data_IF_922383037175
#
_entry.id   IF_922383037175
#
_cell.length_a   1.000
_cell.length_b   1.000
_cell.length_c   1.000
_cell.angle_alpha   90.00
_cell.angle_beta   90.00
_cell.angle_gamma   90.00
#
_symmetry.space_group_name_H-M   'P 1'
#
loop_
_entity.id
_entity.type
_entity.pdbx_description
1 polymer ?
#
# COMPACT_ATOMS: atom_id res chain seq x y z
N UNK A 1 20.80 -6.33 3.18
CA UNK A 1 19.05 -6.57 3.44
C UNK A 1 19.59 -7.28 4.57
N UNK A 2 19.81 -8.14 5.44
CA UNK A 2 19.44 -8.67 6.52
C UNK A 2 20.07 -7.53 7.89
N UNK A 3 21.25 -6.78 7.58
CA UNK A 3 21.26 -5.61 8.39
C UNK A 3 19.86 -4.75 8.46
N UNK A 4 19.07 -4.54 7.52
CA UNK A 4 18.37 -3.15 7.93
C UNK A 4 16.95 -3.61 8.36
N UNK A 5 17.00 -5.18 8.05
CA UNK A 5 16.10 -5.94 9.01
C UNK A 5 16.71 -5.98 10.58
N UNK A 6 18.30 -5.98 10.65
CA UNK A 6 17.98 -6.27 12.14
C UNK A 6 18.02 -4.80 12.69
N UNK A 7 18.08 -3.88 12.16
CA UNK A 7 18.37 -2.88 12.37
C UNK A 7 16.52 -2.43 12.65
N UNK A 8 16.28 -2.53 11.84
CA UNK A 8 14.36 -2.23 11.74
C UNK A 8 13.58 -2.99 13.06
N UNK A 9 14.47 -3.83 13.34
CA UNK A 9 13.45 -5.09 14.48
C UNK A 9 13.90 -4.19 15.96
N UNK A 10 15.61 -3.81 16.15
CA UNK A 10 15.63 -2.91 17.68
C UNK A 10 15.19 -1.95 17.02
N UNK A 11 14.73 -0.44 16.12
CA UNK A 11 14.30 0.77 16.62
C UNK A 11 12.94 0.40 16.55
N UNK A 12 11.78 -0.90 16.09
CA UNK A 12 10.76 -0.97 16.85
C UNK A 12 10.62 -1.76 18.13
N UNK A 13 11.68 -2.61 18.48
CA UNK A 13 11.31 -2.52 19.83
C UNK A 13 11.84 -1.24 20.59
N UNK A 14 12.82 -0.61 20.51
CA UNK A 14 13.18 0.36 21.08
C UNK A 14 12.40 1.78 21.39
N UNK A 15 11.94 1.81 20.24
CA UNK A 15 10.86 2.81 20.11
C UNK A 15 9.12 3.00 20.31
N UNK A 16 8.68 1.75 20.05
CA UNK A 16 7.54 1.18 20.36
C UNK A 16 6.60 1.48 19.24
N UNK A 17 7.43 2.10 17.94
CA UNK A 17 6.58 2.51 16.80
C UNK A 17 6.40 1.13 16.14
N UNK A 18 5.33 1.34 15.43
CA UNK A 18 4.65 0.16 14.38
C UNK A 18 5.28 0.21 13.24
N UNK A 19 5.92 -0.97 12.69
CA UNK A 19 7.11 -1.53 12.33
C UNK A 19 7.36 -0.93 10.60
N UNK A 20 6.33 -0.25 10.19
CA UNK A 20 6.59 0.67 9.04
C UNK A 20 6.35 2.09 9.35
N UNK A 21 6.66 2.88 10.85
CA UNK A 21 6.91 3.88 11.17
C UNK A 21 8.52 3.93 11.68
N UNK A 22 8.68 3.26 12.35
CA UNK A 22 10.20 2.41 12.33
C UNK A 22 10.83 2.62 11.19
N UNK A 23 10.70 2.10 10.12
CA UNK A 23 11.01 1.76 8.86
C UNK A 23 11.39 3.19 8.02
N UNK A 24 10.20 3.96 8.40
CA UNK A 24 10.48 5.66 7.72
C UNK A 24 11.61 6.10 7.96
N UNK A 25 11.75 5.91 9.38
CA UNK A 25 12.37 6.88 10.21
C UNK A 25 14.13 6.12 10.06
N UNK A 26 13.88 4.75 9.90
CA UNK A 26 15.43 3.93 10.09
C UNK A 26 15.86 4.29 8.47
N UNK A 27 15.34 4.52 7.40
CA UNK A 27 15.51 4.61 5.70
C UNK A 27 15.92 6.27 5.54
N UNK A 28 15.50 7.25 6.20
CA UNK A 28 15.14 8.62 6.19
C UNK A 28 16.52 8.98 6.90
N UNK A 29 17.29 8.02 8.15
CA UNK A 29 18.48 8.12 9.22
C UNK A 29 19.83 7.70 8.30
N UNK A 30 19.36 6.28 7.46
CA UNK A 30 20.43 5.91 6.75
C UNK A 30 20.80 6.51 5.67
N UNK A 31 20.03 7.39 4.87
CA UNK A 31 20.05 8.44 4.14
C UNK A 31 21.02 9.28 4.38
N UNK A 32 20.78 10.40 5.56
CA UNK A 32 20.99 11.11 6.21
C UNK A 32 22.99 10.96 6.12
N UNK A 33 22.87 9.82 6.81
CA UNK A 33 23.98 9.15 7.55
C UNK A 33 25.27 8.80 6.45
N UNK A 34 24.39 8.39 5.11
CA UNK A 34 25.16 8.32 4.37
C UNK A 34 25.36 9.26 3.03
N UNK A 35 25.02 10.61 3.74
CA UNK A 35 25.15 11.62 2.67
C UNK A 35 24.15 12.08 1.29
N UNK A 36 23.08 11.26 1.75
CA UNK A 36 22.31 11.14 0.64
C UNK A 36 21.35 12.20 0.22
N UNK A 37 21.05 12.85 -0.67
CA UNK A 37 20.72 14.18 -0.74
C UNK A 37 18.87 13.78 -1.44
N UNK A 38 17.82 13.49 -0.36
CA UNK A 38 16.53 13.28 -0.37
C UNK A 38 15.95 14.19 -0.89
N UNK A 39 15.27 14.24 -1.83
CA UNK A 39 13.57 15.47 -2.14
C UNK A 39 12.66 14.79 -2.32
N UNK A 40 11.71 15.06 -1.23
CA UNK A 40 10.62 14.74 -0.56
C UNK A 40 9.74 15.32 -1.75
N UNK A 41 8.40 15.08 -2.02
CA UNK A 41 7.43 15.63 -2.46
C UNK A 41 7.85 15.91 -4.23
N UNK A 42 8.61 15.29 -4.94
CA UNK A 42 9.38 15.09 -6.23
C UNK A 42 9.12 14.25 -7.10
N UNK A 43 8.75 14.40 -8.13
CA UNK A 43 7.94 13.36 -9.46
C UNK A 43 9.14 13.74 -10.62
N UNK A 44 9.37 12.96 -11.15
CA UNK A 44 10.26 12.91 -12.52
C UNK A 44 8.59 12.95 -13.57
N UNK A 45 8.87 14.02 -14.66
CA UNK A 45 7.94 14.45 -14.99
C UNK A 45 8.84 14.12 -16.33
N UNK A 46 9.93 14.47 -17.34
CA UNK A 46 10.20 14.04 -17.89
C UNK A 46 11.77 13.52 -18.38
N UNK A 47 11.77 13.26 -19.52
CA UNK A 47 13.21 12.22 -20.04
C UNK A 47 13.91 12.90 -21.17
N UNK A 48 15.23 13.53 -20.96
CA UNK A 48 16.00 13.16 -22.40
C UNK A 48 16.75 12.39 -22.31
N UNK A 49 16.77 11.47 -23.85
CA UNK A 49 17.76 10.51 -24.41
C UNK A 49 18.56 10.90 -25.44
N UNK A 50 19.54 10.85 -25.51
CA UNK A 50 20.55 10.70 -26.40
C UNK A 50 21.54 9.96 -26.77
N UNK A 51 21.55 8.99 -27.84
CA UNK A 51 22.32 8.01 -28.01
C UNK A 51 22.41 6.67 -27.47
N UNK A 52 20.55 6.40 -26.92
CA UNK A 52 20.40 5.15 -25.65
C UNK A 52 20.63 5.86 -24.41
N UNK A 53 21.12 6.91 -24.11
CA UNK A 53 21.31 7.14 -22.50
C UNK A 53 20.62 8.50 -22.32
N UNK A 54 20.33 8.24 -20.79
CA UNK A 54 19.50 9.11 -20.43
C UNK A 54 20.52 10.45 -20.01
N UNK A 55 20.03 11.54 -20.59
CA UNK A 55 21.32 12.64 -20.08
C UNK A 55 20.24 14.04 -19.56
N UNK A 56 18.95 13.95 -19.21
CA UNK A 56 18.44 14.97 -18.18
C UNK A 56 17.13 14.18 -17.78
N UNK A 57 16.83 14.53 -16.65
CA UNK A 57 15.03 14.49 -16.03
C UNK A 57 14.73 15.61 -15.82
N UNK A 58 13.50 15.69 -16.16
CA UNK A 58 13.04 16.91 -15.18
C UNK A 58 12.31 16.81 -14.40
N UNK A 59 11.76 17.68 -12.90
CA UNK A 59 11.46 16.92 -12.24
C UNK A 59 10.52 17.93 -11.76
N UNK A 60 9.63 17.90 -10.90
CA UNK A 60 8.62 18.73 -10.37
C UNK A 60 8.46 18.65 -8.92
N UNK A 61 8.82 19.48 -8.18
CA UNK A 61 9.14 20.04 -6.91
C UNK A 61 8.31 21.20 -6.26
N UNK A 62 8.17 20.89 -5.23
CA UNK A 62 7.44 21.98 -4.21
C UNK A 62 8.31 23.43 -4.38
N UNK A 63 9.14 23.59 -5.69
CA UNK A 63 9.84 25.04 -5.86
C UNK A 63 10.00 25.20 -7.26
N UNK A 64 8.80 24.42 -7.58
CA UNK A 64 8.62 24.13 -9.76
C UNK A 64 9.47 23.42 -9.77
N UNK A 65 9.63 23.78 -11.54
CA UNK A 65 10.40 22.48 -12.46
C UNK A 65 12.06 22.70 -11.97
N UNK A 66 12.54 21.69 -12.32
CA UNK A 66 13.71 21.79 -12.15
C UNK A 66 14.07 20.40 -13.41
N UNK A 67 15.76 20.92 -13.65
CA UNK A 67 16.29 19.78 -14.45
C UNK A 67 17.47 19.14 -13.80
N UNK A 68 17.60 18.24 -13.75
CA UNK A 68 18.89 16.92 -12.96
C UNK A 68 19.67 16.05 -14.12
N UNK A 69 20.73 17.00 -14.41
CA UNK A 69 21.81 15.93 -15.30
C UNK A 69 22.57 14.78 -14.59
N UNK A 70 22.00 13.64 -14.50
CA UNK A 70 22.71 12.56 -14.02
C UNK A 70 23.64 11.81 -14.81
N UNK A 71 24.79 11.44 -14.00
CA UNK A 71 25.87 10.32 -14.38
C UNK A 71 25.13 8.50 -14.98
N UNK A 72 24.29 8.83 -14.04
CA UNK A 72 23.55 7.09 -13.77
C UNK A 72 22.18 7.36 -12.91
N UNK A 73 21.12 6.51 -13.87
CA UNK A 73 19.71 6.87 -13.26
C UNK A 73 19.61 5.27 -13.06
N UNK A 74 18.54 5.25 -11.68
CA UNK A 74 18.43 4.35 -10.84
C UNK A 74 16.57 3.93 -10.87
N UNK A 75 15.90 3.95 -11.50
CA UNK A 75 14.71 3.56 -11.66
C UNK A 75 13.89 2.91 -10.28
N UNK A 76 13.42 3.27 -9.46
CA UNK A 76 12.68 2.72 -8.31
C UNK A 76 11.55 3.15 -8.10
N UNK A 77 10.90 3.70 -9.46
CA UNK A 77 9.28 4.49 -9.38
C UNK A 77 8.51 3.41 -8.86
N UNK A 78 8.59 2.01 -8.71
CA UNK A 78 7.64 1.00 -8.98
C UNK A 78 6.84 0.47 -9.97
N UNK A 79 6.49 1.64 -11.27
CA UNK A 79 5.70 1.37 -11.97
C UNK A 79 6.85 1.37 -13.41
N UNK A 80 8.24 1.75 -12.80
CA UNK A 80 8.57 1.77 -14.28
C UNK A 80 9.06 3.22 -15.09
N UNK A 81 8.43 4.37 -14.17
CA UNK A 81 7.77 5.48 -15.23
C UNK A 81 9.13 6.14 -15.54
N UNK A 82 10.34 6.22 -14.98
CA UNK A 82 11.62 6.49 -15.85
C UNK A 82 12.00 5.89 -16.86
N UNK A 83 12.10 4.53 -17.17
CA UNK A 83 12.05 3.33 -17.79
C UNK A 83 11.30 3.92 -19.13
N UNK A 84 9.74 3.74 -18.42
CA UNK A 84 8.75 3.91 -20.14
C UNK A 84 9.37 5.51 -20.52
N UNK A 85 9.42 6.78 -19.98
CA UNK A 85 9.59 7.88 -20.22
C UNK A 85 11.08 8.05 -21.07
N UNK A 86 11.55 7.42 -21.37
CA UNK A 86 12.81 6.74 -21.42
C UNK A 86 12.97 6.26 -22.76
N UNK A 87 11.81 5.50 -23.25
CA UNK A 87 11.35 4.75 -24.24
C UNK A 87 11.78 3.25 -24.17
N UNK A 88 11.75 2.53 -22.77
CA UNK A 88 11.56 1.46 -22.49
C UNK A 88 10.78 0.43 -22.95
N UNK A 89 10.70 -0.72 -23.68
CA UNK A 89 9.95 -2.04 -23.89
C UNK A 89 9.51 -2.46 -22.48
N UNK A 90 7.99 -2.43 -22.58
CA UNK A 90 7.76 -3.23 -21.33
C UNK A 90 6.10 -3.98 -21.54
N UNK A 91 6.21 -4.86 -20.62
CA UNK A 91 4.82 -5.79 -20.59
C UNK A 91 3.91 -4.96 -19.58
N UNK A 92 2.33 -5.16 -19.82
CA UNK A 92 1.62 -4.81 -18.54
C UNK A 92 0.53 -6.02 -18.21
N UNK A 93 0.52 -6.14 -17.30
CA UNK A 93 -0.90 -7.53 -16.94
C UNK A 93 -0.43 -8.67 -17.30
N UNK A 94 -1.76 -10.00 -17.29
CA UNK A 94 -1.61 -10.43 -17.60
C UNK A 94 -1.69 -10.54 -19.66
N UNK A 95 -1.89 -12.05 -20.28
CA UNK A 95 -1.97 -11.96 -21.67
C UNK A 95 -3.13 -11.14 -22.32
N UNK A 96 -4.33 -11.04 -21.28
CA UNK A 96 -5.14 -10.19 -21.68
C UNK A 96 -5.48 -8.72 -21.63
N UNK A 97 -3.55 -7.81 -21.03
CA UNK A 97 -3.86 -6.83 -20.05
C UNK A 97 -4.24 -6.36 -19.38
N UNK A 98 -5.25 -7.50 -18.29
CA UNK A 98 -5.57 -7.26 -16.90
C UNK A 98 -4.36 -7.33 -15.67
N UNK A 99 -4.19 -6.08 -15.35
CA UNK A 99 -3.38 -6.12 -14.15
C UNK A 99 -3.55 -6.77 -12.35
N UNK A 100 -3.10 -6.97 -11.55
CA UNK A 100 -3.55 -7.71 -10.57
C UNK A 100 -4.39 -6.67 -9.92
N UNK A 101 -5.49 -6.86 -9.00
CA UNK A 101 -6.38 -5.82 -8.42
C UNK A 101 -5.81 -4.58 -7.53
N UNK A 102 -5.83 -3.59 -7.89
CA UNK A 102 -5.37 -2.62 -6.34
C UNK A 102 -6.29 -2.79 -4.91
N UNK A 103 -5.92 -2.26 -3.86
CA UNK A 103 -6.48 -2.23 -2.48
C UNK A 103 -5.71 -1.90 -1.55
N UNK A 104 -6.70 -1.56 -0.69
CA UNK A 104 -6.45 -0.48 0.58
C UNK A 104 -6.41 -1.43 1.99
N UNK A 105 -5.54 -0.95 2.62
CA UNK A 105 -5.39 -1.58 4.01
C UNK A 105 -5.89 -0.54 5.04
N UNK A 106 -6.92 -0.48 5.37
CA UNK A 106 -7.23 -0.09 6.95
C UNK A 106 -6.67 0.38 8.15
N UNK A 107 -6.58 0.80 8.91
CA UNK A 107 -6.19 0.48 10.27
C UNK A 107 -7.53 1.00 10.71
N UNK A 108 -7.61 0.14 11.89
CA UNK A 108 -8.70 -0.19 12.85
C UNK A 108 -8.84 0.02 14.39
N UNK A 109 -9.38 0.61 15.11
CA UNK A 109 -9.21 0.37 16.80
C UNK A 109 -10.69 -0.08 17.14
N UNK A 110 -10.59 -0.50 18.64
CA UNK A 110 -12.05 -0.34 19.26
C UNK A 110 -12.76 -2.24 19.07
N UNK A 111 -11.86 -2.74 18.82
CA UNK A 111 -12.07 -4.20 18.11
C UNK A 111 -11.94 -4.72 20.10
N UNK A 112 -12.53 -5.51 20.28
CA UNK A 112 -12.23 -6.60 20.97
C UNK A 112 -11.72 -7.92 20.94
N UNK A 113 -11.02 -7.68 21.01
CA UNK A 113 -10.28 -8.93 20.31
C UNK A 113 -10.56 -10.15 20.98
N UNK A 114 -10.58 -10.22 22.34
CA UNK A 114 -11.27 -11.68 23.25
C UNK A 114 -12.29 -12.33 22.31
N UNK A 115 -13.11 -11.33 22.22
CA UNK A 115 -14.63 -11.61 21.33
C UNK A 115 -14.47 -11.60 20.38
N UNK A 116 -13.48 -11.07 19.54
CA UNK A 116 -13.44 -11.00 17.97
C UNK A 116 -12.10 -12.10 17.81
N UNK A 117 -11.10 -12.85 18.27
CA UNK A 117 -10.52 -13.79 18.32
C UNK A 117 -10.53 -14.45 17.15
N UNK A 118 -12.12 -15.25 16.60
CA UNK A 118 -11.93 -16.06 15.96
C UNK A 118 -11.86 -15.57 14.31
N UNK A 119 -12.02 -14.13 13.96
CA UNK A 119 -11.94 -13.03 12.90
C UNK A 119 -10.96 -12.72 12.92
N UNK A 120 -10.17 -12.66 13.83
CA UNK A 120 -8.82 -11.98 13.51
C UNK A 120 -7.66 -13.43 12.81
N UNK A 121 -6.83 -12.74 12.34
CA UNK A 121 -5.65 -13.49 11.31
C UNK A 121 -4.50 -13.45 12.28
N UNK A 122 -4.16 -14.43 12.91
CA UNK A 122 -2.83 -14.60 13.73
C UNK A 122 -1.65 -15.17 12.76
N UNK A 123 -0.82 -15.44 13.35
CA UNK A 123 0.64 -16.22 12.75
C UNK A 123 0.51 -17.81 12.68
N UNK A 124 -0.02 -18.49 13.80
CA UNK A 124 -0.50 -19.68 14.02
C UNK A 124 -1.99 -20.30 13.88
N UNK A 125 -2.52 -19.09 13.01
CA UNK A 125 -3.96 -19.24 12.61
C UNK A 125 -3.77 -19.92 11.23
N UNK A 126 -4.37 -21.13 10.88
CA UNK A 126 -4.59 -21.32 9.19
C UNK A 126 -4.79 -20.39 8.50
N UNK A 127 -4.51 -20.29 7.58
CA UNK A 127 -4.92 -18.92 6.32
C UNK A 127 -6.02 -18.63 6.25
N UNK A 128 -7.02 -19.98 5.89
CA UNK A 128 -8.33 -19.67 5.45
C UNK A 128 -9.25 -19.42 6.35
N UNK A 129 -8.92 -19.50 7.68
CA UNK A 129 -10.00 -20.04 8.78
C UNK A 129 -10.78 -18.56 8.97
N UNK A 130 -9.66 -17.55 9.76
CA UNK A 130 -10.40 -16.64 10.38
C UNK A 130 -10.66 -15.63 9.31
N UNK A 131 -10.60 -15.72 8.31
CA UNK A 131 -10.73 -15.17 6.84
C UNK A 131 -12.29 -15.43 6.38
N UNK A 132 -12.54 -16.93 6.44
CA UNK A 132 -13.87 -17.02 6.54
C UNK A 132 -14.60 -17.06 6.91
N UNK A 133 -14.16 -16.95 8.46
CA UNK A 133 -15.26 -16.61 9.38
C UNK A 133 -15.56 -15.24 9.29
N UNK A 134 -14.61 -14.46 9.05
CA UNK A 134 -14.83 -13.04 8.53
C UNK A 134 -15.91 -12.60 7.40
N UNK A 135 -15.49 -13.49 6.66
CA UNK A 135 -16.37 -13.40 5.07
C UNK A 135 -17.70 -13.49 5.49
N UNK A 136 -17.97 -14.93 6.13
CA UNK A 136 -19.14 -15.11 6.70
C UNK A 136 -19.98 -13.91 7.38
N UNK A 137 -19.56 -13.62 8.28
CA UNK A 137 -19.89 -12.33 9.20
C UNK A 137 -19.98 -11.30 8.49
N UNK A 138 -19.17 -11.09 7.56
CA UNK A 138 -19.13 -9.45 6.73
C UNK A 138 -20.90 -9.67 5.98
N UNK A 139 -20.87 -11.25 5.38
CA UNK A 139 -21.54 -11.37 4.51
C UNK A 139 -23.06 -11.32 5.20
N UNK A 140 -23.49 -12.14 6.42
CA UNK A 140 -24.33 -11.81 7.50
C UNK A 140 -24.72 -10.68 7.68
N UNK A 141 -24.17 -9.49 7.42
CA UNK A 141 -24.36 -8.27 8.30
C UNK A 141 -24.58 -7.29 6.95
N UNK A 142 -25.03 -7.86 5.74
CA UNK A 142 -25.27 -7.66 4.23
C UNK A 142 -23.83 -6.85 3.99
N UNK A 143 -22.91 -6.86 4.00
CA UNK A 143 -21.57 -6.66 3.54
C UNK A 143 -20.95 -7.74 2.64
N UNK A 144 -21.03 -7.06 1.22
CA UNK A 144 -19.99 -8.13 0.31
C UNK A 144 -19.07 -7.81 -0.05
N UNK A 145 -17.74 -8.35 0.74
CA UNK A 145 -16.42 -7.24 -0.10
C UNK A 145 -16.05 -7.98 -1.14
N UNK A 146 -15.42 -7.13 -1.96
CA UNK A 146 -14.94 -7.56 -3.54
C UNK A 146 -13.57 -8.44 -3.38
N UNK A 147 -12.46 -8.73 -2.00
CA UNK A 147 -11.94 -9.17 -1.85
C UNK A 147 -12.58 -11.02 -1.61
N UNK A 148 -12.37 -11.36 -1.92
CA UNK A 148 -12.79 -12.97 -1.97
C UNK A 148 -12.09 -13.73 -0.36
N UNK A 149 -11.12 -12.92 -0.07
CA UNK A 149 -10.63 -13.69 1.92
C UNK A 149 -10.29 -12.33 2.40
N UNK A 150 -11.42 -11.52 3.36
CA UNK A 150 -10.98 -10.85 3.88
C UNK A 150 -10.47 -10.89 5.10
N UNK A 151 -9.78 -9.73 5.58
CA UNK A 151 -9.04 -10.29 6.93
C UNK A 151 -8.66 -8.95 8.45
N UNK A 152 -8.88 -9.77 9.39
CA UNK A 152 -8.60 -8.27 10.40
C UNK A 152 -7.11 -8.84 10.73
N UNK A 153 -5.85 -8.43 11.26
CA UNK A 153 -4.47 -8.63 11.35
C UNK A 153 -4.35 -8.01 12.69
N UNK A 154 -4.08 -8.32 13.75
CA UNK A 154 -3.56 -7.25 15.13
C UNK A 154 -2.03 -6.58 14.53
N UNK A 155 -2.07 -5.10 15.08
CA UNK A 155 -0.58 -4.34 15.06
C UNK A 155 -0.39 -4.26 16.47
N UNK A 156 -1.09 -3.83 17.00
CA UNK A 156 -0.32 -3.78 18.61
C UNK A 156 -2.29 -4.20 19.69
N UNK A 157 -2.23 -3.88 20.81
CA UNK A 157 -3.33 -4.35 21.55
C UNK A 157 -4.53 -3.22 21.51
N UNK A 158 -4.32 -2.31 20.46
CA UNK A 158 -5.58 -1.29 20.58
C UNK A 158 -5.73 -1.21 18.63
N UNK A 159 -5.11 -1.41 18.00
CA UNK A 159 -4.89 -1.41 16.44
C UNK A 159 -5.02 -2.71 15.71
N UNK A 160 -5.71 -2.46 14.51
CA UNK A 160 -5.96 -3.96 13.89
C UNK A 160 -5.77 -2.97 12.45
N UNK A 161 -5.10 -3.94 11.33
CA UNK A 161 -5.69 -3.80 10.13
C UNK A 161 -6.56 -4.46 9.84
N UNK A 162 -7.28 -3.93 8.66
CA UNK A 162 -8.45 -4.56 7.74
C UNK A 162 -8.20 -4.17 6.05
N UNK A 163 -8.60 -5.25 5.98
CA UNK A 163 -8.34 -5.93 4.17
C UNK A 163 -9.31 -6.09 3.64
N UNK A 164 -10.73 -5.82 2.56
CA UNK A 164 -11.59 -6.06 2.12
C UNK A 164 -12.13 -6.08 0.84
N UNK A 165 -10.87 -5.28 0.14
CA UNK A 165 -11.29 -4.43 -1.17
C UNK A 165 -10.22 -5.30 -1.86
N UNK A 166 -10.61 -5.13 -3.32
CA UNK A 166 -9.88 -5.80 -4.50
C UNK A 166 -10.57 -4.66 -5.62
N UNK A 167 -9.79 -3.65 -6.20
CA UNK A 167 -10.20 -2.87 -7.22
C UNK A 167 -9.55 -3.80 -8.66
N UNK A 168 -10.53 -4.21 -9.09
CA UNK A 168 -10.35 -5.09 -10.27
C UNK A 168 -10.65 -3.85 -11.60
N UNK A 169 -10.21 -4.57 -12.83
CA UNK A 169 -10.27 -3.92 -14.41
C UNK A 169 -10.09 -2.42 -14.41
N UNK A 170 -8.53 -2.23 -13.33
CA UNK A 170 -7.66 -0.76 -13.21
C UNK A 170 -6.86 -0.45 -13.41
N UNK A 171 -6.23 0.12 -14.15
CA UNK A 171 -4.57 -0.26 -14.43
C UNK A 171 -3.94 1.60 -13.79
N UNK A 172 -2.87 0.86 -13.21
CA UNK A 172 -1.98 1.52 -12.40
C UNK A 172 -1.17 3.00 -13.02
N UNK A 173 -1.26 2.89 -14.58
CA UNK A 173 -0.42 3.94 -15.03
C UNK A 173 -2.04 5.36 -15.70
N UNK A 174 -3.19 4.85 -15.26
CA UNK A 174 -3.90 5.80 -15.33
C UNK A 174 -4.58 6.43 -13.81
N UNK A 175 -4.45 7.85 -14.09
CA UNK A 175 -4.77 9.20 -12.79
C UNK A 175 -6.31 8.69 -12.43
N UNK A 176 -7.04 8.30 -13.51
CA UNK A 176 -8.49 8.34 -13.21
C UNK A 176 -8.97 6.56 -12.98
N UNK A 177 -8.11 5.75 -13.55
CA UNK A 177 -8.47 4.66 -12.64
C UNK A 177 -7.91 4.36 -11.16
N UNK A 178 -6.89 5.01 -10.92
CA UNK A 178 -6.36 4.89 -9.48
C UNK A 178 -7.07 5.99 -8.38
N UNK A 179 -8.15 7.23 -9.36
CA UNK A 179 -8.82 7.94 -8.49
C UNK A 179 -10.15 6.95 -7.92
N UNK A 180 -10.72 6.28 -9.01
CA UNK A 180 -11.89 5.59 -9.24
C UNK A 180 -11.78 4.45 -8.11
N UNK A 181 -10.79 4.06 -8.77
CA UNK A 181 -10.02 3.18 -7.15
C UNK A 181 -10.31 3.31 -5.90
N UNK A 182 -9.33 4.41 -5.80
CA UNK A 182 -9.29 4.91 -4.20
C UNK A 182 -10.34 5.12 -3.55
N UNK A 183 -11.75 6.02 -4.06
CA UNK A 183 -13.09 6.21 -3.97
C UNK A 183 -13.91 4.97 -3.74
N UNK A 184 -13.82 4.23 -4.47
CA UNK A 184 -14.34 3.09 -4.62
C UNK A 184 -14.10 2.13 -3.05
N UNK A 185 -12.46 1.64 -2.82
CA UNK A 185 -11.70 0.99 -2.01
C UNK A 185 -12.82 1.93 -0.57
N UNK A 186 -12.09 2.89 -0.51
CA UNK A 186 -12.57 3.63 0.81
C UNK A 186 -13.82 3.72 1.32
N UNK A 187 -14.85 3.55 0.07
CA UNK A 187 -16.31 3.41 0.68
C UNK A 187 -16.85 2.61 1.06
N UNK A 188 -16.03 1.29 0.29
CA UNK A 188 -16.48 -0.19 1.14
C UNK A 188 -16.36 -0.31 2.29
N UNK A 189 -14.34 0.19 2.55
CA UNK A 189 -14.04 0.06 3.64
C UNK A 189 -15.27 0.89 4.79
N UNK A 190 -15.70 2.27 4.52
CA UNK A 190 -16.45 2.94 5.29
C UNK A 190 -17.46 2.17 5.64
N UNK A 191 -18.59 1.79 4.71
CA UNK A 191 -19.75 0.88 5.00
C UNK A 191 -19.69 -0.81 5.67
N UNK A 192 -18.55 -0.84 5.38
CA UNK A 192 -17.94 -2.21 6.36
C UNK A 192 -17.93 -1.54 7.98
N UNK A 193 -16.72 -1.18 8.22
CA UNK A 193 -16.79 -0.43 9.09
C UNK A 193 -18.05 0.23 10.06
N UNK A 194 -18.78 0.76 9.14
CA UNK A 194 -20.46 1.29 9.84
C UNK A 194 -21.45 -0.19 9.93
N UNK A 195 -21.45 -1.26 9.13
CA UNK A 195 -21.65 -1.97 9.20
C UNK A 195 -21.69 -3.42 10.53
N UNK A 196 -20.53 -3.33 10.31
CA UNK A 196 -19.13 -4.19 11.56
C UNK A 196 -20.12 -3.53 12.82
N UNK A 197 -19.56 -2.35 12.93
CA UNK A 197 -20.53 -1.31 14.27
C UNK A 197 -21.63 -1.75 14.85
N UNK A 198 -23.03 -1.37 14.07
CA UNK A 198 -23.94 -1.64 13.69
C UNK A 198 -24.31 -3.15 14.02
N UNK A 199 -24.25 -4.08 13.19
CA UNK A 199 -25.00 -5.36 13.67
C UNK A 199 -23.29 -6.42 13.36
N UNK A 200 -22.24 -6.07 13.89
CA UNK A 200 -21.21 -7.21 13.80
C UNK A 200 -21.14 -7.77 15.21
N UNK A 201 -22.00 -7.50 16.17
CA UNK A 201 -22.50 -8.07 17.55
C UNK A 201 -20.84 -7.34 18.23
N UNK A 202 -21.23 -7.83 19.86
CA UNK A 202 -20.34 -7.56 20.76
C UNK A 202 -19.09 -7.00 20.68
N UNK A 203 -18.27 -7.74 19.92
CA UNK A 203 -16.75 -7.84 19.24
C UNK A 203 -16.50 -6.08 18.62
N UNK A 204 -16.82 -5.82 17.76
CA UNK A 204 -17.30 -4.72 16.93
C UNK A 204 -17.75 -3.56 17.34
N UNK A 205 -18.48 -3.43 18.26
CA UNK A 205 -19.47 -2.27 18.94
C UNK A 205 -18.96 -0.87 18.82
N UNK A 206 -17.56 -0.96 19.21
CA UNK A 206 -16.79 -0.10 19.65
C UNK A 206 -15.76 0.19 17.93
N UNK A 207 -15.71 -0.56 17.05
CA UNK A 207 -14.79 -0.25 15.85
C UNK A 207 -15.17 1.14 15.46
N UNK A 208 -13.67 1.24 15.28
CA UNK A 208 -13.59 3.00 14.82
C UNK A 208 -12.78 2.72 13.56
N UNK A 209 -12.84 3.57 12.33
CA UNK A 209 -12.02 3.41 11.56
C UNK A 209 -11.07 4.59 11.64
N UNK A 210 -9.64 4.19 11.83
CA UNK A 210 -8.77 5.36 12.47
C UNK A 210 -8.24 5.83 11.14
N UNK A 211 -7.49 5.10 10.18
CA UNK A 211 -6.64 5.62 8.92
C UNK A 211 -7.47 5.01 7.65
N UNK A 212 -7.03 5.16 6.42
CA UNK A 212 -6.95 4.65 5.43
C UNK A 212 -5.78 5.07 4.83
N UNK A 213 -5.18 4.17 3.94
CA UNK A 213 -3.70 4.96 3.36
C UNK A 213 -4.01 6.78 2.34
N UNK A 214 -3.46 7.18 1.74
CA UNK A 214 -3.24 8.22 0.94
C UNK A 214 -3.60 7.95 -0.51
N UNK A 215 -2.72 6.83 -0.48
CA UNK A 215 -2.48 6.05 -1.89
C UNK A 215 -3.00 4.58 -1.59
N UNK A 216 -3.42 4.36 -2.59
CA UNK A 216 -4.31 2.84 -2.88
C UNK A 216 -3.01 1.90 -3.15
N UNK A 217 -2.69 0.76 -2.92
CA UNK A 217 -2.13 -0.19 -2.93
C UNK A 217 -2.27 -0.49 -4.32
N UNK A 218 -0.98 -0.27 -5.27
CA UNK A 218 -0.78 -0.65 -6.56
C UNK A 218 0.02 -1.87 -6.47
N UNK A 219 -0.49 -3.32 -7.38
CA UNK A 219 0.23 -4.60 -6.77
C UNK A 219 1.21 -4.44 -8.26
N UNK A 220 0.70 -4.11 -9.25
CA UNK A 220 1.10 -4.27 -10.57
C UNK A 220 1.32 -3.11 -11.69
N UNK A 221 2.62 -3.13 -11.77
CA UNK A 221 3.04 -1.47 -12.50
C UNK A 221 3.54 -2.44 -13.98
N UNK A 222 4.08 -1.53 -14.39
CA UNK A 222 4.95 -1.69 -15.98
C UNK A 222 6.07 -2.77 -15.72
N UNK A 223 6.13 -3.97 -16.32
CA UNK A 223 7.29 -4.71 -15.85
C UNK A 223 8.18 -4.94 -17.19
N UNK A 224 9.53 -3.97 -17.06
CA UNK A 224 10.61 -3.13 -17.76
C UNK A 224 10.97 -4.50 -18.15
N UNK A 225 11.21 -4.48 -19.76
CA UNK A 225 12.53 -5.68 -20.22
C UNK A 225 13.59 -5.41 -20.23
N UNK A 226 14.76 -6.14 -19.83
CA UNK A 226 16.02 -5.71 -19.82
C UNK A 226 16.78 -6.32 -21.20
#
# INVERSE_FOLDING_TARGET
>A
LKEVLDDLRQETESSGAAIYEAQKYLLEKKCAESGVRVLLHTQVCDVTVQDGRIISLEIITKSGKQRISPSVVIDATGDGDVAYMAGCAYSYGNDEGKAQPMSMIAVLSGICEEQAREYISYPDTPFWEARGKLLKLLQSIGVDPSMSCPSIMKINDSLFYFSINHEYDKRSDSAEDITDATFSARREIYEAVRALRQKGGPAFKNVTLVATPEMIGVREGRRIHG
#
